data_IF_765227870805
#
_entry.id   IF_765227870805
#
_cell.length_a   1.000
_cell.length_b   1.000
_cell.length_c   1.000
_cell.angle_alpha   90.00
_cell.angle_beta   90.00
_cell.angle_gamma   90.00
#
_symmetry.space_group_name_H-M   'P 1'
#
loop_
_entity.id
_entity.type
_entity.pdbx_description
1 polymer ?
2 non-polymer ?
3 non-polymer ?
4 non-polymer ?
5 water ?
#
# COMPACT_ATOMS: atom_id res chain seq x y z
N UNK A 1 -15.58 3.76 -14.08
CA UNK A 1 -14.90 3.62 -15.41
C UNK A 1 -14.88 2.19 -16.00
N UNK A 2 -15.53 1.20 -15.34
CA UNK A 2 -16.20 1.23 -14.03
C UNK A 2 -15.26 0.94 -12.88
N UNK A 3 -15.76 1.10 -11.66
CA UNK A 3 -14.93 0.98 -10.45
C UNK A 3 -14.49 -0.46 -10.16
N UNK A 4 -13.20 -0.61 -9.86
CA UNK A 4 -12.61 -1.93 -9.59
C UNK A 4 -12.48 -2.20 -8.10
N UNK A 5 -13.05 -3.34 -7.67
CA UNK A 5 -12.94 -3.79 -6.28
C UNK A 5 -11.51 -4.01 -5.84
N UNK A 6 -11.29 -3.85 -4.55
CA UNK A 6 -9.96 -3.97 -3.95
C UNK A 6 -9.72 -5.36 -3.39
N UNK A 7 -8.56 -5.93 -3.71
CA UNK A 7 -8.18 -7.22 -3.18
C UNK A 7 -7.59 -7.13 -1.77
N UNK A 8 -7.21 -8.28 -1.20
CA UNK A 8 -6.73 -8.25 0.19
C UNK A 8 -5.44 -7.46 0.39
N UNK A 9 -4.52 -7.54 -0.57
CA UNK A 9 -3.28 -6.78 -0.47
C UNK A 9 -3.56 -5.28 -0.60
N UNK A 10 -4.47 -4.91 -1.49
CA UNK A 10 -4.77 -3.50 -1.71
C UNK A 10 -5.41 -2.89 -0.46
N UNK A 11 -6.28 -3.64 0.19
CA UNK A 11 -6.87 -3.20 1.45
C UNK A 11 -5.82 -3.10 2.57
N UNK A 12 -4.98 -4.13 2.69
CA UNK A 12 -3.93 -4.14 3.72
C UNK A 12 -2.99 -2.95 3.55
N UNK A 13 -2.66 -2.64 2.29
CA UNK A 13 -1.84 -1.47 2.00
C UNK A 13 -2.47 -0.20 2.54
N UNK A 14 -3.76 -0.01 2.28
CA UNK A 14 -4.48 1.15 2.81
C UNK A 14 -4.42 1.20 4.33
N UNK A 15 -4.72 0.10 5.00
CA UNK A 15 -4.71 0.11 6.46
C UNK A 15 -3.33 0.48 7.00
N UNK A 16 -2.28 -0.16 6.47
CA UNK A 16 -0.94 0.02 7.03
C UNK A 16 -0.41 1.40 6.72
N UNK A 17 -0.66 1.91 5.51
CA UNK A 17 -0.19 3.25 5.16
C UNK A 17 -0.91 4.31 6.00
N UNK A 18 -2.20 4.10 6.24
CA UNK A 18 -2.93 5.04 7.09
C UNK A 18 -2.43 4.99 8.53
N UNK A 19 -2.11 3.80 9.05
CA UNK A 19 -1.46 3.72 10.36
C UNK A 19 -0.16 4.51 10.36
N UNK A 20 0.67 4.30 9.34
CA UNK A 20 1.96 5.02 9.26
C UNK A 20 1.78 6.53 9.29
N UNK A 21 0.76 7.01 8.58
CA UNK A 21 0.61 8.44 8.41
C UNK A 21 -0.18 9.11 9.53
N UNK A 22 -0.84 8.32 10.37
CA UNK A 22 -1.72 8.91 11.41
C UNK A 22 -1.45 8.48 12.84
N UNK A 23 -0.78 7.35 13.05
CA UNK A 23 -0.40 7.01 14.42
C UNK A 23 0.50 8.07 15.01
N UNK A 24 0.25 8.46 16.26
CA UNK A 24 1.22 9.35 16.90
C UNK A 24 2.49 8.58 17.26
N UNK A 25 3.58 9.31 17.46
CA UNK A 25 4.81 8.71 17.95
C UNK A 25 4.86 8.87 19.48
N UNK A 26 5.65 8.02 20.12
CA UNK A 26 5.76 8.04 21.57
C UNK A 26 4.76 7.13 22.27
N UNK A 27 4.48 7.46 23.53
CA UNK A 27 3.63 6.64 24.41
C UNK A 27 2.19 6.49 23.92
N UNK A 28 1.70 7.49 23.21
CA UNK A 28 0.32 7.48 22.70
C UNK A 28 0.09 6.48 21.57
N UNK A 29 1.16 6.07 20.89
CA UNK A 29 1.08 5.14 19.76
C UNK A 29 0.27 3.88 20.08
N UNK A 30 0.63 3.21 21.18
CA UNK A 30 -0.01 1.95 21.58
C UNK A 30 -1.51 2.11 21.82
N UNK A 31 -1.91 3.20 22.48
CA UNK A 31 -3.31 3.47 22.82
C UNK A 31 -4.21 3.55 21.58
N UNK A 32 -3.81 4.37 20.60
CA UNK A 32 -4.54 4.50 19.35
C UNK A 32 -4.53 3.19 18.57
N UNK A 33 -3.37 2.56 18.47
CA UNK A 33 -3.26 1.30 17.74
C UNK A 33 -4.18 0.22 18.32
N UNK A 34 -4.26 0.13 19.66
CA UNK A 34 -5.13 -0.85 20.31
C UNK A 34 -6.60 -0.66 19.94
N UNK A 35 -7.06 0.58 19.95
CA UNK A 35 -8.44 0.89 19.59
C UNK A 35 -8.69 0.65 18.10
N UNK A 36 -7.78 1.13 17.25
CA UNK A 36 -7.96 1.00 15.82
C UNK A 36 -7.83 -0.46 15.35
N UNK A 37 -6.93 -1.23 15.96
CA UNK A 37 -6.79 -2.65 15.67
C UNK A 37 -8.10 -3.39 15.92
N UNK A 38 -8.86 -2.91 16.91
CA UNK A 38 -10.15 -3.50 17.26
C UNK A 38 -11.29 -2.89 16.43
N UNK A 39 -10.93 -2.08 15.42
CA UNK A 39 -11.90 -1.41 14.55
C UNK A 39 -12.87 -0.51 15.33
N UNK A 40 -12.32 0.15 16.34
CA UNK A 40 -13.06 1.15 17.09
C UNK A 40 -12.59 2.52 16.63
N UNK A 41 -13.53 3.34 16.18
CA UNK A 41 -13.19 4.70 15.73
C UNK A 41 -13.15 5.66 16.92
N UNK A 42 -12.17 5.40 17.78
CA UNK A 42 -11.98 6.09 19.05
C UNK A 42 -10.46 6.28 19.26
N UNK A 43 -10.07 7.27 20.06
CA UNK A 43 -10.93 8.29 20.69
C UNK A 43 -11.48 9.29 19.70
N UNK A 44 -12.44 10.10 20.13
CA UNK A 44 -13.06 11.11 19.29
C UNK A 44 -12.20 12.37 19.25
N UNK A 45 -11.10 12.32 18.51
CA UNK A 45 -10.23 13.48 18.34
C UNK A 45 -9.68 13.51 16.92
N UNK A 46 -8.93 14.56 16.60
CA UNK A 46 -8.44 14.81 15.24
C UNK A 46 -7.52 13.72 14.70
N UNK A 47 -6.80 13.02 15.58
CA UNK A 47 -5.93 11.92 15.17
C UNK A 47 -6.80 10.81 14.56
N UNK A 48 -7.83 10.38 15.29
CA UNK A 48 -8.76 9.40 14.76
C UNK A 48 -9.56 9.93 13.58
N UNK A 49 -9.97 11.20 13.63
CA UNK A 49 -10.76 11.76 12.52
C UNK A 49 -10.00 11.62 11.20
N UNK A 50 -8.73 12.02 11.20
CA UNK A 50 -7.99 11.97 9.95
C UNK A 50 -7.56 10.57 9.57
N UNK A 51 -7.39 9.71 10.56
CA UNK A 51 -7.19 8.30 10.28
C UNK A 51 -8.40 7.72 9.54
N UNK A 52 -9.60 8.02 10.03
CA UNK A 52 -10.83 7.58 9.37
C UNK A 52 -10.92 8.10 7.93
N UNK A 53 -10.62 9.38 7.74
CA UNK A 53 -10.63 9.94 6.39
C UNK A 53 -9.62 9.22 5.50
N UNK A 54 -8.43 8.93 6.04
CA UNK A 54 -7.42 8.21 5.29
C UNK A 54 -7.93 6.84 4.80
N UNK A 55 -8.56 6.10 5.69
CA UNK A 55 -9.01 4.76 5.32
C UNK A 55 -10.20 4.82 4.35
N UNK A 56 -11.14 5.72 4.59
CA UNK A 56 -12.27 5.89 3.69
C UNK A 56 -11.79 6.27 2.28
N UNK A 57 -10.77 7.13 2.21
CA UNK A 57 -10.21 7.53 0.93
C UNK A 57 -9.48 6.37 0.27
N UNK A 58 -8.65 5.67 1.03
CA UNK A 58 -7.85 4.56 0.48
C UNK A 58 -8.72 3.42 -0.03
N UNK A 59 -9.78 3.09 0.72
CA UNK A 59 -10.69 2.04 0.28
C UNK A 59 -11.65 2.54 -0.80
N UNK A 60 -11.58 3.84 -1.09
CA UNK A 60 -12.32 4.48 -2.18
C UNK A 60 -13.83 4.51 -1.92
N UNK A 61 -14.18 4.40 -0.64
CA UNK A 61 -15.54 4.63 -0.17
C UNK A 61 -15.88 6.12 -0.25
N UNK A 62 -14.89 6.97 0.02
CA UNK A 62 -14.99 8.41 -0.16
C UNK A 62 -14.12 8.83 -1.34
N UNK A 63 -14.69 9.63 -2.25
CA UNK A 63 -13.91 10.19 -3.34
C UNK A 63 -13.60 11.66 -3.05
N UNK A 64 -12.30 12.00 -2.91
CA UNK A 64 -11.94 13.37 -2.54
C UNK A 64 -12.16 14.41 -3.64
N UNK A 65 -12.15 13.99 -4.90
CA UNK A 65 -12.36 14.93 -6.01
C UNK A 65 -13.83 15.34 -6.11
N UNK A 66 -14.71 14.36 -5.99
CA UNK A 66 -16.15 14.64 -5.97
C UNK A 66 -16.63 15.11 -4.60
N UNK A 67 -15.80 14.92 -3.58
CA UNK A 67 -16.20 15.14 -2.20
C UNK A 67 -17.51 14.40 -1.90
N UNK A 68 -17.50 13.09 -2.16
CA UNK A 68 -18.71 12.29 -2.11
C UNK A 68 -18.43 10.90 -1.57
N UNK A 69 -19.38 10.38 -0.78
CA UNK A 69 -19.43 8.96 -0.47
C UNK A 69 -19.97 8.23 -1.68
N UNK A 70 -19.28 7.17 -2.07
CA UNK A 70 -19.59 6.46 -3.30
C UNK A 70 -20.36 5.18 -2.99
N UNK A 71 -21.65 5.34 -2.69
CA UNK A 71 -22.49 4.25 -2.20
C UNK A 71 -22.52 3.04 -3.12
N UNK A 72 -22.52 3.27 -4.43
CA UNK A 72 -22.68 2.17 -5.37
C UNK A 72 -21.45 1.29 -5.49
N UNK A 73 -20.33 1.76 -4.94
CA UNK A 73 -19.11 0.95 -4.94
C UNK A 73 -19.18 -0.19 -3.95
N UNK A 74 -20.03 -0.06 -2.93
CA UNK A 74 -20.14 -1.09 -1.90
C UNK A 74 -20.65 -2.42 -2.47
N UNK A 75 -21.73 -2.39 -3.27
CA UNK A 75 -22.14 -3.65 -3.89
C UNK A 75 -21.10 -4.21 -4.89
N UNK A 76 -20.32 -3.35 -5.53
CA UNK A 76 -19.27 -3.82 -6.44
C UNK A 76 -18.19 -4.56 -5.64
N UNK A 77 -17.76 -3.97 -4.52
CA UNK A 77 -16.80 -4.60 -3.65
C UNK A 77 -17.31 -5.94 -3.16
N UNK A 78 -18.57 -5.97 -2.73
CA UNK A 78 -19.21 -7.21 -2.33
C UNK A 78 -19.22 -8.27 -3.43
N UNK A 79 -19.69 -7.90 -4.60
CA UNK A 79 -19.87 -8.87 -5.69
C UNK A 79 -18.56 -9.53 -6.09
N UNK A 80 -17.46 -8.79 -6.02
CA UNK A 80 -16.17 -9.32 -6.46
C UNK A 80 -15.66 -10.52 -5.63
N UNK A 81 -16.11 -10.62 -4.38
CA UNK A 81 -15.58 -11.64 -3.46
C UNK A 81 -16.69 -12.38 -2.70
N UNK A 82 -17.93 -12.25 -3.17
CA UNK A 82 -19.09 -12.78 -2.44
C UNK A 82 -19.07 -14.29 -2.18
N UNK A 83 -18.45 -15.06 -3.07
CA UNK A 83 -18.39 -16.51 -2.87
C UNK A 83 -17.42 -16.89 -1.75
N UNK A 84 -16.50 -15.98 -1.42
CA UNK A 84 -15.52 -16.20 -0.36
C UNK A 84 -16.02 -15.64 0.98
N UNK A 85 -16.51 -14.41 0.97
CA UNK A 85 -16.95 -13.76 2.21
C UNK A 85 -18.26 -14.31 2.76
N UNK A 86 -19.13 -14.76 1.85
CA UNK A 86 -20.48 -15.16 2.21
C UNK A 86 -21.31 -14.07 2.89
N UNK A 87 -20.92 -12.81 2.68
CA UNK A 87 -21.71 -11.68 3.20
C UNK A 87 -23.12 -11.70 2.60
N UNK A 88 -24.08 -11.19 3.34
CA UNK A 88 -25.48 -11.24 2.93
C UNK A 88 -25.88 -10.04 2.08
N UNK A 89 -26.45 -10.30 0.90
CA UNK A 89 -26.90 -9.25 -0.01
C UNK A 89 -27.80 -8.20 0.66
N UNK A 90 -28.71 -8.65 1.53
CA UNK A 90 -29.60 -7.74 2.24
C UNK A 90 -28.81 -6.71 3.05
N UNK A 91 -27.79 -7.17 3.77
CA UNK A 91 -26.98 -6.29 4.62
C UNK A 91 -26.14 -5.34 3.77
N UNK A 92 -25.61 -5.85 2.66
CA UNK A 92 -24.84 -5.04 1.71
C UNK A 92 -25.67 -3.86 1.18
N UNK A 93 -26.91 -4.14 0.78
CA UNK A 93 -27.84 -3.10 0.36
C UNK A 93 -28.09 -2.06 1.46
N UNK A 94 -28.25 -2.55 2.69
CA UNK A 94 -28.47 -1.65 3.82
C UNK A 94 -27.25 -0.76 4.07
N UNK A 95 -26.05 -1.33 3.91
CA UNK A 95 -24.80 -0.56 4.04
C UNK A 95 -24.70 0.51 2.95
N UNK A 96 -24.94 0.11 1.71
CA UNK A 96 -25.00 1.03 0.58
C UNK A 96 -25.96 2.18 0.86
N UNK A 97 -27.15 1.86 1.36
CA UNK A 97 -28.17 2.86 1.62
C UNK A 97 -27.77 3.82 2.73
N UNK A 98 -27.18 3.29 3.81
CA UNK A 98 -26.68 4.14 4.89
C UNK A 98 -25.61 5.11 4.38
N UNK A 99 -24.74 4.65 3.48
CA UNK A 99 -23.74 5.53 2.87
C UNK A 99 -24.37 6.60 1.97
N UNK A 100 -25.43 6.24 1.26
CA UNK A 100 -26.14 7.18 0.42
C UNK A 100 -26.79 8.32 1.23
N UNK A 101 -27.10 8.05 2.50
CA UNK A 101 -27.68 9.07 3.38
C UNK A 101 -26.63 10.01 3.97
N UNK A 102 -25.37 9.57 3.94
CA UNK A 102 -24.31 10.29 4.64
C UNK A 102 -23.95 11.59 3.94
N UNK A 103 -23.70 12.63 4.74
CA UNK A 103 -23.39 13.97 4.24
C UNK A 103 -21.92 14.29 4.50
N UNK A 104 -21.14 14.33 3.42
CA UNK A 104 -19.70 14.61 3.49
C UNK A 104 -19.42 16.05 3.93
N UNK A 105 -20.38 16.94 3.73
CA UNK A 105 -20.23 18.37 4.06
C UNK A 105 -18.93 18.91 3.44
N UNK A 106 -18.00 19.44 4.26
CA UNK A 106 -16.77 20.04 3.72
C UNK A 106 -15.75 19.02 3.22
N UNK A 107 -15.89 17.78 3.66
CA UNK A 107 -14.90 16.75 3.35
C UNK A 107 -13.70 16.76 4.29
N UNK A 108 -13.74 17.61 5.32
CA UNK A 108 -12.71 17.64 6.34
C UNK A 108 -12.68 16.32 7.11
N UNK A 109 -11.58 16.07 7.80
CA UNK A 109 -11.48 14.85 8.62
C UNK A 109 -12.67 14.71 9.56
N UNK A 110 -13.01 15.77 10.29
CA UNK A 110 -14.10 15.67 11.27
C UNK A 110 -15.46 15.49 10.60
N UNK A 111 -15.67 16.14 9.45
CA UNK A 111 -16.94 16.02 8.74
C UNK A 111 -17.15 14.58 8.25
N UNK A 112 -16.10 13.97 7.73
CA UNK A 112 -16.21 12.59 7.26
C UNK A 112 -16.36 11.61 8.43
N UNK A 113 -15.59 11.81 9.49
CA UNK A 113 -15.74 11.03 10.70
C UNK A 113 -17.16 11.09 11.25
N UNK A 114 -17.70 12.30 11.39
CA UNK A 114 -19.04 12.46 11.94
C UNK A 114 -20.09 11.77 11.07
N UNK A 115 -19.95 11.90 9.76
CA UNK A 115 -20.89 11.28 8.83
C UNK A 115 -20.78 9.76 8.84
N UNK A 116 -19.55 9.25 8.86
CA UNK A 116 -19.34 7.82 8.75
C UNK A 116 -19.55 7.05 10.06
N UNK A 117 -19.37 7.73 11.19
CA UNK A 117 -19.40 7.05 12.49
C UNK A 117 -20.61 6.14 12.74
N UNK A 118 -21.86 6.64 12.54
CA UNK A 118 -22.98 5.71 12.77
C UNK A 118 -23.06 4.58 11.74
N UNK A 119 -22.59 4.84 10.52
CA UNK A 119 -22.53 3.79 9.50
C UNK A 119 -21.56 2.70 9.93
N UNK A 120 -20.39 3.12 10.40
CA UNK A 120 -19.41 2.22 10.98
C UNK A 120 -19.98 1.43 12.15
N UNK A 121 -20.64 2.12 13.07
CA UNK A 121 -21.16 1.44 14.26
C UNK A 121 -22.21 0.38 13.91
N UNK A 122 -22.98 0.63 12.85
CA UNK A 122 -23.99 -0.31 12.39
C UNK A 122 -23.40 -1.48 11.57
N UNK A 123 -22.41 -1.17 10.72
CA UNK A 123 -21.96 -2.14 9.72
C UNK A 123 -20.50 -2.54 9.85
N UNK A 124 -19.89 -2.33 11.01
CA UNK A 124 -18.47 -2.64 11.14
C UNK A 124 -18.11 -4.07 10.73
N UNK A 125 -18.87 -5.06 11.21
CA UNK A 125 -18.53 -6.44 10.87
C UNK A 125 -18.64 -6.73 9.38
N UNK A 126 -19.73 -6.26 8.76
CA UNK A 126 -19.89 -6.39 7.32
C UNK A 126 -18.74 -5.70 6.58
N UNK A 127 -18.39 -4.50 7.00
CA UNK A 127 -17.34 -3.76 6.32
C UNK A 127 -16.01 -4.51 6.38
N UNK A 128 -15.75 -5.18 7.50
CA UNK A 128 -14.54 -5.97 7.64
C UNK A 128 -14.55 -7.21 6.76
N UNK A 129 -15.73 -7.76 6.47
CA UNK A 129 -15.85 -8.84 5.49
C UNK A 129 -15.61 -8.31 4.08
N UNK A 130 -16.28 -7.21 3.73
CA UNK A 130 -16.19 -6.70 2.35
C UNK A 130 -14.80 -6.21 1.99
N UNK A 131 -14.15 -5.52 2.93
CA UNK A 131 -12.87 -4.87 2.68
C UNK A 131 -11.67 -5.56 3.34
N UNK A 132 -11.82 -6.87 3.57
CA UNK A 132 -10.67 -7.72 3.94
C UNK A 132 -9.98 -7.21 5.21
N UNK A 133 -10.81 -6.89 6.18
CA UNK A 133 -10.36 -6.32 7.46
C UNK A 133 -10.33 -7.28 8.63
N UNK A 134 -10.34 -8.59 8.35
CA UNK A 134 -10.06 -9.60 9.37
C UNK A 134 -8.92 -10.48 8.88
N UNK A 135 -8.10 -10.95 9.81
CA UNK A 135 -6.99 -11.86 9.45
C UNK A 135 -7.53 -13.13 8.77
N UNK A 136 -8.55 -13.73 9.36
CA UNK A 136 -9.10 -14.99 8.86
C UNK A 136 -9.79 -14.81 7.50
N UNK A 137 -10.53 -13.71 7.35
CA UNK A 137 -11.20 -13.44 6.08
C UNK A 137 -10.22 -13.14 4.96
N UNK A 138 -9.22 -12.30 5.26
CA UNK A 138 -8.19 -12.00 4.26
C UNK A 138 -7.45 -13.27 3.83
N UNK A 139 -7.18 -14.16 4.80
CA UNK A 139 -6.49 -15.41 4.50
C UNK A 139 -7.26 -16.23 3.45
N UNK A 140 -8.59 -16.19 3.53
CA UNK A 140 -9.40 -16.92 2.55
C UNK A 140 -9.25 -16.32 1.16
N UNK A 141 -9.13 -14.99 1.09
CA UNK A 141 -8.91 -14.31 -0.18
C UNK A 141 -7.58 -14.72 -0.79
N UNK A 142 -6.49 -14.68 -0.01
CA UNK A 142 -5.18 -15.08 -0.52
C UNK A 142 -5.19 -16.53 -0.99
N UNK A 143 -5.85 -17.39 -0.22
CA UNK A 143 -5.91 -18.82 -0.57
C UNK A 143 -6.64 -19.05 -1.89
N UNK A 144 -7.70 -18.28 -2.12
CA UNK A 144 -8.50 -18.42 -3.35
C UNK A 144 -7.87 -17.72 -4.55
N UNK A 145 -6.97 -16.77 -4.29
CA UNK A 145 -6.40 -15.92 -5.32
C UNK A 145 -4.87 -15.86 -5.21
N UNK A 146 -4.18 -16.91 -5.70
CA UNK A 146 -2.72 -17.02 -5.57
C UNK A 146 -1.94 -15.92 -6.29
N UNK A 147 -2.62 -15.18 -7.18
CA UNK A 147 -2.00 -14.10 -7.95
C UNK A 147 -1.82 -12.81 -7.15
N UNK A 148 -2.31 -12.79 -5.91
CA UNK A 148 -2.15 -11.62 -5.02
C UNK A 148 -0.84 -11.78 -4.24
N UNK A 149 -0.05 -10.73 -4.14
CA UNK A 149 1.15 -10.77 -3.29
C UNK A 149 0.75 -11.10 -1.85
N UNK A 150 1.40 -12.11 -1.27
CA UNK A 150 1.04 -12.59 0.04
C UNK A 150 1.75 -11.80 1.13
N UNK A 151 1.22 -11.86 2.35
CA UNK A 151 1.95 -11.34 3.49
C UNK A 151 3.22 -12.16 3.66
N UNK A 152 4.33 -11.49 3.93
CA UNK A 152 5.63 -12.15 4.11
C UNK A 152 6.42 -12.26 2.82
N UNK A 153 5.81 -11.87 1.71
CA UNK A 153 6.43 -11.95 0.39
C UNK A 153 6.70 -10.53 -0.06
N UNK A 154 7.94 -10.20 -0.45
CA UNK A 154 8.20 -8.84 -0.92
C UNK A 154 7.65 -8.65 -2.32
N UNK A 155 7.37 -7.40 -2.68
CA UNK A 155 7.01 -7.15 -4.06
C UNK A 155 8.11 -7.56 -5.02
N UNK A 156 9.36 -7.36 -4.62
CA UNK A 156 10.47 -7.74 -5.50
C UNK A 156 10.45 -9.25 -5.79
N UNK A 157 10.17 -10.07 -4.79
CA UNK A 157 10.10 -11.52 -4.99
C UNK A 157 8.86 -11.93 -5.78
N UNK A 158 7.71 -11.34 -5.44
CA UNK A 158 6.49 -11.60 -6.17
C UNK A 158 6.66 -11.29 -7.66
N UNK A 159 7.25 -10.14 -7.94
CA UNK A 159 7.44 -9.68 -9.31
C UNK A 159 8.50 -10.48 -10.06
N UNK A 160 9.56 -10.87 -9.37
CA UNK A 160 10.58 -11.76 -9.97
C UNK A 160 9.95 -13.05 -10.51
N UNK A 161 9.08 -13.66 -9.69
CA UNK A 161 8.42 -14.92 -10.04
C UNK A 161 7.60 -14.79 -11.31
N UNK A 162 7.02 -13.61 -11.54
CA UNK A 162 6.21 -13.42 -12.73
C UNK A 162 6.97 -12.87 -13.94
N UNK A 163 8.10 -12.23 -13.70
CA UNK A 163 8.95 -11.73 -14.78
C UNK A 163 9.80 -12.82 -15.43
N UNK A 164 10.32 -13.72 -14.61
CA UNK A 164 11.10 -14.87 -15.07
C UNK A 164 10.33 -16.15 -14.79
N UNK A 165 9.43 -16.50 -15.71
CA UNK A 165 8.58 -17.67 -15.55
C UNK A 165 8.73 -18.64 -16.74
N UNK A 166 9.76 -18.41 -17.55
CA UNK A 166 10.04 -19.26 -18.71
C UNK A 166 11.31 -20.07 -18.53
N UNK A 167 11.99 -20.35 -19.64
CA UNK A 167 13.22 -21.12 -19.61
C UNK A 167 14.43 -20.34 -19.10
N UNK A 168 14.44 -19.03 -19.35
CA UNK A 168 15.56 -18.18 -18.95
C UNK A 168 15.67 -18.04 -17.44
N UNK A 169 16.88 -18.26 -16.93
CA UNK A 169 17.20 -18.11 -15.52
C UNK A 169 16.98 -16.67 -15.08
N UNK A 170 16.42 -16.50 -13.88
CA UNK A 170 16.29 -15.16 -13.31
C UNK A 170 17.65 -14.48 -13.15
N UNK A 171 17.66 -13.19 -13.46
CA UNK A 171 18.86 -12.37 -13.26
C UNK A 171 19.18 -12.24 -11.77
N UNK A 172 18.20 -12.58 -10.92
CA UNK A 172 18.33 -12.44 -9.49
C UNK A 172 18.42 -13.81 -8.79
N UNK A 173 18.74 -14.85 -9.55
CA UNK A 173 18.83 -16.22 -9.04
C UNK A 173 19.70 -16.39 -7.80
N UNK A 174 20.86 -15.75 -7.77
CA UNK A 174 21.73 -15.80 -6.59
C UNK A 174 21.44 -14.71 -5.55
N UNK A 175 20.37 -13.94 -5.79
CA UNK A 175 20.02 -12.77 -4.99
C UNK A 175 19.88 -11.58 -5.93
N UNK A 176 18.94 -10.68 -5.62
CA UNK A 176 18.73 -9.50 -6.44
C UNK A 176 19.94 -8.56 -6.38
N UNK A 177 20.34 -8.05 -7.53
CA UNK A 177 21.38 -7.03 -7.58
C UNK A 177 20.93 -5.89 -8.50
N UNK A 178 21.79 -4.90 -8.67
CA UNK A 178 21.43 -3.70 -9.41
C UNK A 178 22.01 -3.67 -10.82
N UNK A 179 22.35 -4.84 -11.34
CA UNK A 179 22.88 -4.95 -12.70
C UNK A 179 21.80 -4.52 -13.70
N UNK A 180 22.14 -3.58 -14.56
CA UNK A 180 21.21 -3.07 -15.55
C UNK A 180 21.42 -3.75 -16.90
N UNK A 181 20.47 -4.62 -17.27
CA UNK A 181 20.59 -5.41 -18.49
C UNK A 181 19.68 -4.94 -19.63
N UNK A 182 18.67 -4.14 -19.28
CA UNK A 182 17.65 -3.75 -20.25
C UNK A 182 16.85 -4.92 -20.81
N UNK A 183 16.86 -6.05 -20.13
CA UNK A 183 16.14 -7.22 -20.63
C UNK A 183 14.63 -7.02 -20.48
N UNK A 184 13.82 -7.67 -21.35
CA UNK A 184 12.36 -7.53 -21.20
C UNK A 184 11.88 -8.01 -19.84
N UNK A 185 12.55 -9.01 -19.29
CA UNK A 185 12.17 -9.55 -17.98
C UNK A 185 12.46 -8.56 -16.87
N UNK A 186 13.64 -7.93 -16.91
CA UNK A 186 13.98 -6.93 -15.90
C UNK A 186 13.03 -5.73 -15.98
N UNK A 187 12.73 -5.28 -17.18
CA UNK A 187 11.80 -4.17 -17.34
C UNK A 187 10.43 -4.52 -16.75
N UNK A 188 9.97 -5.75 -17.00
CA UNK A 188 8.70 -6.19 -16.44
C UNK A 188 8.73 -6.25 -14.91
N UNK A 189 9.77 -6.88 -14.37
CA UNK A 189 9.93 -6.96 -12.92
C UNK A 189 9.89 -5.58 -12.28
N UNK A 190 10.63 -4.64 -12.87
CA UNK A 190 10.73 -3.30 -12.31
C UNK A 190 9.40 -2.53 -12.40
N UNK A 191 8.65 -2.72 -13.48
CA UNK A 191 7.31 -2.13 -13.58
C UNK A 191 6.41 -2.67 -12.47
N UNK A 192 6.45 -3.98 -12.29
CA UNK A 192 5.63 -4.64 -11.28
C UNK A 192 6.02 -4.14 -9.88
N UNK A 193 7.31 -3.96 -9.65
CA UNK A 193 7.77 -3.49 -8.35
C UNK A 193 7.39 -2.03 -8.12
N UNK A 194 7.61 -1.17 -9.12
CA UNK A 194 7.26 0.23 -8.97
C UNK A 194 5.78 0.42 -8.68
N UNK A 195 4.93 -0.38 -9.32
CA UNK A 195 3.49 -0.32 -9.03
C UNK A 195 3.19 -0.86 -7.63
N UNK A 196 3.84 -1.95 -7.24
CA UNK A 196 3.64 -2.53 -5.91
C UNK A 196 4.08 -1.61 -4.78
N UNK A 197 5.14 -0.83 -5.02
CA UNK A 197 5.63 0.13 -4.03
C UNK A 197 4.92 1.48 -4.11
N UNK A 198 3.98 1.60 -5.05
CA UNK A 198 3.20 2.82 -5.27
C UNK A 198 4.08 4.00 -5.73
N UNK A 199 5.22 3.68 -6.31
CA UNK A 199 6.03 4.67 -7.04
C UNK A 199 5.30 5.18 -8.28
N UNK A 200 4.48 4.32 -8.87
CA UNK A 200 3.70 4.64 -10.05
C UNK A 200 2.34 3.98 -9.94
N UNK A 201 1.35 4.58 -10.58
CA UNK A 201 0.03 3.96 -10.71
C UNK A 201 -0.53 4.33 -12.06
N UNK A 202 -1.83 4.16 -12.26
CA UNK A 202 -2.46 4.46 -13.54
C UNK A 202 -2.35 5.94 -13.96
N UNK A 203 -2.04 6.81 -13.00
CA UNK A 203 -1.89 8.25 -13.26
C UNK A 203 -0.42 8.65 -13.51
N UNK A 204 0.49 7.68 -13.43
CA UNK A 204 1.89 7.90 -13.73
C UNK A 204 2.78 7.89 -12.50
N UNK A 205 3.84 8.69 -12.58
CA UNK A 205 4.86 8.76 -11.55
C UNK A 205 4.40 9.49 -10.29
N UNK A 206 4.79 8.96 -9.14
CA UNK A 206 4.57 9.64 -7.86
C UNK A 206 5.91 10.03 -7.28
N UNK A 207 6.38 11.23 -7.64
CA UNK A 207 7.69 11.69 -7.18
C UNK A 207 7.75 11.69 -5.66
N UNK A 208 6.65 12.11 -5.02
CA UNK A 208 6.63 12.20 -3.56
C UNK A 208 6.81 10.85 -2.87
N UNK A 209 6.38 9.76 -3.51
CA UNK A 209 6.52 8.43 -2.92
C UNK A 209 7.97 7.96 -2.94
N UNK A 210 8.67 8.25 -4.03
CA UNK A 210 10.10 7.91 -4.07
C UNK A 210 10.86 8.77 -3.04
N UNK A 211 10.55 10.06 -2.95
CA UNK A 211 11.14 10.91 -1.93
C UNK A 211 10.88 10.34 -0.53
N UNK A 212 9.66 9.86 -0.27
CA UNK A 212 9.32 9.30 1.04
C UNK A 212 10.28 8.18 1.43
N UNK A 213 10.67 7.36 0.47
CA UNK A 213 11.60 6.27 0.73
C UNK A 213 13.00 6.76 1.12
N UNK A 214 13.44 7.88 0.55
CA UNK A 214 14.70 8.51 0.99
C UNK A 214 14.55 9.13 2.39
N UNK A 215 13.39 9.72 2.66
CA UNK A 215 13.13 10.27 4.01
C UNK A 215 13.19 9.15 5.04
N UNK A 216 12.66 7.99 4.68
CA UNK A 216 12.60 6.84 5.59
C UNK A 216 13.96 6.22 5.92
N UNK A 217 14.98 6.47 5.10
CA UNK A 217 16.36 6.09 5.42
C UNK A 217 17.17 7.27 5.95
N UNK A 218 16.48 8.30 6.42
CA UNK A 218 17.11 9.47 7.06
C UNK A 218 17.99 10.27 6.10
N UNK A 219 17.51 10.38 4.86
CA UNK A 219 18.20 11.15 3.83
C UNK A 219 17.30 12.26 3.27
N UNK A 220 16.62 12.97 4.17
CA UNK A 220 15.74 14.07 3.78
C UNK A 220 16.48 15.16 3.02
N UNK A 221 17.78 15.33 3.29
CA UNK A 221 18.55 16.36 2.60
C UNK A 221 18.72 16.07 1.10
N UNK A 222 18.48 14.84 0.69
CA UNK A 222 18.63 14.45 -0.72
C UNK A 222 17.40 14.71 -1.57
N UNK A 223 16.31 15.18 -0.94
CA UNK A 223 15.06 15.40 -1.69
C UNK A 223 15.24 16.17 -3.01
N UNK A 224 15.93 17.34 -2.99
CA UNK A 224 16.05 18.06 -4.27
C UNK A 224 16.79 17.26 -5.34
N UNK A 225 17.75 16.42 -4.94
CA UNK A 225 18.50 15.59 -5.89
C UNK A 225 17.64 14.45 -6.42
N UNK A 226 16.82 13.87 -5.56
CA UNK A 226 15.89 12.81 -5.98
C UNK A 226 14.95 13.39 -7.04
N UNK A 227 14.38 14.55 -6.75
CA UNK A 227 13.48 15.21 -7.68
C UNK A 227 14.16 15.53 -9.00
N UNK A 228 15.40 16.04 -8.93
CA UNK A 228 16.19 16.39 -10.11
C UNK A 228 16.48 15.17 -10.99
N UNK A 229 16.89 14.06 -10.36
CA UNK A 229 17.21 12.85 -11.11
C UNK A 229 15.98 12.30 -11.83
N UNK A 230 14.84 12.30 -11.15
CA UNK A 230 13.60 11.84 -11.78
C UNK A 230 13.16 12.80 -12.89
N UNK A 231 13.30 14.10 -12.63
CA UNK A 231 12.84 15.12 -13.57
C UNK A 231 13.60 15.08 -14.88
N UNK A 232 14.90 14.80 -14.78
CA UNK A 232 15.78 14.82 -15.96
C UNK A 232 15.83 13.46 -16.66
N UNK A 233 15.12 12.47 -16.13
CA UNK A 233 15.10 11.15 -16.70
C UNK A 233 14.30 11.16 -18.00
N UNK A 234 14.95 10.78 -19.10
CA UNK A 234 14.26 10.58 -20.37
C UNK A 234 13.54 9.23 -20.30
N UNK A 235 12.32 9.20 -20.76
CA UNK A 235 11.55 7.98 -20.65
C UNK A 235 10.63 8.07 -19.47
N UNK A 236 9.51 7.38 -19.59
CA UNK A 236 8.47 7.44 -18.57
C UNK A 236 8.05 6.06 -18.09
N UNK A 237 8.83 5.04 -18.43
CA UNK A 237 8.59 3.69 -17.91
C UNK A 237 9.29 3.52 -16.57
N UNK A 238 8.72 2.64 -15.73
CA UNK A 238 9.35 2.31 -14.45
C UNK A 238 10.85 2.03 -14.61
N UNK A 239 11.20 1.18 -15.58
CA UNK A 239 12.59 0.84 -15.82
C UNK A 239 13.47 2.05 -16.12
N UNK A 240 12.92 3.02 -16.85
CA UNK A 240 13.68 4.25 -17.13
C UNK A 240 14.05 4.99 -15.86
N UNK A 241 13.09 5.16 -14.95
CA UNK A 241 13.35 5.85 -13.68
C UNK A 241 14.33 5.08 -12.81
N UNK A 242 14.17 3.76 -12.77
CA UNK A 242 15.09 2.89 -12.06
C UNK A 242 16.54 3.06 -12.56
N UNK A 243 16.72 3.02 -13.88
CA UNK A 243 18.04 3.25 -14.50
C UNK A 243 18.58 4.64 -14.14
N UNK A 244 17.72 5.65 -14.21
CA UNK A 244 18.17 7.00 -13.86
C UNK A 244 18.67 7.09 -12.42
N UNK A 245 17.95 6.46 -11.49
CA UNK A 245 18.34 6.48 -10.08
C UNK A 245 19.62 5.70 -9.84
N UNK A 246 19.69 4.51 -10.42
CA UNK A 246 20.83 3.62 -10.20
C UNK A 246 22.11 4.24 -10.77
N UNK A 247 22.02 4.89 -11.92
CA UNK A 247 23.21 5.44 -12.56
C UNK A 247 23.59 6.86 -12.14
N UNK A 248 22.87 7.39 -11.15
CA UNK A 248 23.09 8.74 -10.64
C UNK A 248 24.01 8.77 -9.43
N UNK A 249 24.34 9.98 -8.98
CA UNK A 249 25.12 10.18 -7.76
C UNK A 249 24.37 9.65 -6.52
N UNK A 250 23.06 9.40 -6.67
CA UNK A 250 22.23 8.83 -5.58
C UNK A 250 22.35 7.32 -5.44
N UNK A 251 23.10 6.68 -6.34
CA UNK A 251 23.16 5.21 -6.45
C UNK A 251 23.03 4.45 -5.13
N UNK A 252 23.98 4.64 -4.22
CA UNK A 252 23.99 3.86 -3.00
C UNK A 252 22.79 4.17 -2.11
N UNK A 253 22.42 5.44 -2.05
CA UNK A 253 21.25 5.82 -1.25
C UNK A 253 19.97 5.24 -1.82
N UNK A 254 19.84 5.24 -3.15
CA UNK A 254 18.69 4.60 -3.76
C UNK A 254 18.65 3.10 -3.42
N UNK A 255 19.79 2.43 -3.53
CA UNK A 255 19.83 1.01 -3.22
C UNK A 255 19.36 0.79 -1.79
N UNK A 256 19.81 1.63 -0.86
CA UNK A 256 19.41 1.48 0.54
C UNK A 256 17.92 1.73 0.73
N UNK A 257 17.39 2.75 0.05
CA UNK A 257 15.98 3.10 0.13
C UNK A 257 15.08 2.01 -0.47
N UNK A 258 15.50 1.49 -1.61
CA UNK A 258 14.74 0.47 -2.35
C UNK A 258 14.80 -0.86 -1.60
N UNK A 259 15.96 -1.20 -1.04
CA UNK A 259 16.11 -2.41 -0.23
C UNK A 259 15.25 -2.34 1.02
N UNK A 260 15.21 -1.16 1.67
CA UNK A 260 14.37 -1.01 2.87
C UNK A 260 12.90 -1.17 2.48
N UNK A 261 12.50 -0.60 1.34
CA UNK A 261 11.14 -0.80 0.90
C UNK A 261 10.86 -2.25 0.52
N UNK A 262 11.86 -2.97 0.00
CA UNK A 262 11.64 -4.40 -0.21
C UNK A 262 11.21 -5.08 1.09
N UNK A 263 11.96 -4.84 2.17
CA UNK A 263 11.60 -5.38 3.47
C UNK A 263 10.20 -4.98 3.90
N UNK A 264 9.91 -3.69 3.82
CA UNK A 264 8.62 -3.17 4.22
C UNK A 264 7.49 -3.73 3.36
N UNK A 265 7.77 -4.03 2.10
CA UNK A 265 6.75 -4.58 1.20
C UNK A 265 6.46 -6.04 1.51
N UNK A 266 7.36 -6.70 2.23
CA UNK A 266 7.12 -8.07 2.70
C UNK A 266 6.33 -8.08 3.99
N UNK A 267 6.58 -7.09 4.85
CA UNK A 267 5.96 -7.03 6.17
C UNK A 267 5.26 -5.68 6.31
N UNK A 268 3.97 -5.65 5.99
CA UNK A 268 3.21 -4.39 6.02
C UNK A 268 3.08 -3.80 7.43
N UNK A 269 3.37 -4.60 8.45
CA UNK A 269 3.32 -4.12 9.83
C UNK A 269 4.66 -3.56 10.32
N UNK A 270 5.68 -3.58 9.45
CA UNK A 270 7.06 -3.29 9.88
C UNK A 270 7.23 -1.99 10.69
N UNK A 271 6.65 -0.89 10.22
CA UNK A 271 6.83 0.41 10.86
C UNK A 271 5.82 0.69 11.96
N UNK A 272 4.87 -0.22 12.16
CA UNK A 272 3.65 0.12 12.93
C UNK A 272 3.80 0.22 14.46
N UNK A 273 4.77 -0.48 15.03
CA UNK A 273 5.05 -0.39 16.47
C UNK A 273 6.05 0.74 16.79
N UNK A 275 9.45 -0.27 14.95
CA UNK A 275 10.73 -0.31 14.27
C UNK A 275 10.93 0.87 13.31
N UNK A 276 12.15 1.38 13.26
CA UNK A 276 12.56 2.37 12.27
C UNK A 276 13.78 1.87 11.50
N UNK A 277 14.20 2.62 10.49
CA UNK A 277 15.37 2.25 9.73
C UNK A 277 16.61 2.24 10.60
N UNK A 278 17.40 1.18 10.45
CA UNK A 278 18.66 1.05 11.18
C UNK A 278 19.82 1.28 10.22
N UNK A 279 20.14 0.27 9.41
CA UNK A 279 21.19 0.37 8.40
C UNK A 279 21.02 -0.75 7.38
N UNK A 280 21.79 -0.73 6.27
CA UNK A 280 21.56 -1.73 5.22
C UNK A 280 21.78 -3.17 5.67
N UNK A 281 22.74 -3.40 6.56
CA UNK A 281 23.02 -4.77 7.03
C UNK A 281 21.87 -5.34 7.85
N UNK A 282 21.26 -4.50 8.69
CA UNK A 282 20.11 -4.91 9.47
C UNK A 282 18.93 -5.26 8.57
N UNK A 283 18.71 -4.44 7.54
CA UNK A 283 17.65 -4.69 6.57
C UNK A 283 17.83 -6.07 5.92
N UNK A 284 19.05 -6.36 5.48
CA UNK A 284 19.35 -7.65 4.86
C UNK A 284 19.08 -8.82 5.82
N UNK A 285 19.50 -8.68 7.07
CA UNK A 285 19.23 -9.73 8.06
C UNK A 285 17.74 -9.97 8.27
N UNK A 286 16.97 -8.89 8.36
CA UNK A 286 15.51 -8.99 8.50
C UNK A 286 14.86 -9.64 7.27
N UNK A 287 15.38 -9.35 6.08
CA UNK A 287 14.82 -9.92 4.85
C UNK A 287 15.03 -11.42 4.76
N UNK A 288 16.09 -11.93 5.38
CA UNK A 288 16.38 -13.38 5.35
C UNK A 288 15.27 -14.20 6.02
N UNK A 289 14.52 -13.58 6.92
CA UNK A 289 13.42 -14.25 7.62
C UNK A 289 12.16 -14.37 6.77
N UNK A 290 12.11 -13.64 5.66
CA UNK A 290 10.89 -13.53 4.86
C UNK A 290 11.13 -14.02 3.43
N UNK A 291 10.08 -14.02 2.62
CA UNK A 291 10.17 -14.45 1.23
C UNK A 291 10.58 -13.24 0.37
N UNK A 292 11.88 -13.03 0.29
CA UNK A 292 12.45 -11.86 -0.38
C UNK A 292 13.52 -12.27 -1.39
N UNK A 293 14.13 -11.27 -2.02
CA UNK A 293 15.15 -11.50 -3.03
C UNK A 293 16.56 -11.32 -2.47
N UNK A 294 16.68 -11.38 -1.15
CA UNK A 294 17.96 -11.19 -0.45
C UNK A 294 18.97 -12.30 -0.75
N UNK A 295 20.25 -11.97 -0.63
CA UNK A 295 21.34 -12.94 -0.74
C UNK A 295 21.51 -13.71 0.55
N UNK A 296 21.58 -15.04 0.42
CA UNK A 296 21.81 -15.92 1.57
C UNK A 296 23.24 -16.46 1.59
#
# INVERSE_FOLDING_TARGET
QPWKALDAEQALYVYKRCYEDHLPSGSDRKTYMTLWNAWRLEPNDAITHCYAKCVLTGLQIYDPQENAFKSDRIPVQYQAYKTITQSKQKEVTEYQKALAAANAKSGSCVDLYNAYLPVHNRFVNLSRQLYHGTVEGAAKIYAAMPEIKQKGESFHAYCEKRAWKGNKQSEWKNGRRYKLTGSPELKDAIDCIFRGLRYMDDTGLKVDEIVRDFNLINKSELEPEVRSVLASCKGSEAYDYYVCLVNSRLKQHFKNAFDFHELRSADYAYLLRGKVYENPEKVKEEMKKLNTTVHF
#
